data_IF_472492444405
#
_entry.id   IF_472492444405
#
_cell.length_a   1.000
_cell.length_b   1.000
_cell.length_c   1.000
_cell.angle_alpha   90.00
_cell.angle_beta   90.00
_cell.angle_gamma   90.00
#
_symmetry.space_group_name_H-M   'P 1'
#
loop_
_entity.id
_entity.type
_entity.pdbx_description
1 polymer ?
#
# COMPACT_ATOMS: atom_id res chain seq x y z
N UNK A 1 -11.72 -19.10 51.92
CA UNK A 1 -11.16 -18.26 51.22
C UNK A 1 -11.94 -18.36 50.16
N UNK A 2 -12.25 -16.15 50.00
CA UNK A 2 -13.19 -16.12 49.21
C UNK A 2 -12.23 -16.07 47.46
N UNK A 3 -13.27 -17.05 46.82
CA UNK A 3 -12.87 -17.08 45.58
C UNK A 3 -13.36 -15.72 44.75
N UNK A 4 -12.19 -14.78 44.52
CA UNK A 4 -12.03 -13.41 44.01
C UNK A 4 -12.45 -14.00 43.04
N UNK A 5 -14.02 -13.84 42.28
CA UNK A 5 -14.44 -13.88 40.77
C UNK A 5 -14.26 -12.96 40.06
N UNK A 6 -13.50 -13.10 38.99
CA UNK A 6 -13.45 -11.99 37.95
C UNK A 6 -14.47 -11.71 37.26
N UNK A 7 -15.13 -10.57 37.84
CA UNK A 7 -16.57 -9.87 36.71
C UNK A 7 -16.20 -10.01 35.52
N UNK A 8 -17.79 -10.80 35.04
CA UNK A 8 -17.47 -11.66 33.55
C UNK A 8 -17.57 -9.36 32.89
N UNK A 9 -16.49 -10.00 31.96
CA UNK A 9 -16.24 -9.00 30.82
C UNK A 9 -17.42 -8.84 30.28
N UNK A 10 -17.70 -7.56 29.65
CA UNK A 10 -18.93 -7.33 28.93
C UNK A 10 -18.68 -6.84 27.29
N UNK A 11 -19.51 -7.74 26.50
CA UNK A 11 -18.55 -8.08 24.92
C UNK A 11 -19.70 -6.95 24.34
N UNK A 12 -19.72 -5.86 23.62
CA UNK A 12 -20.58 -5.16 23.16
C UNK A 12 -20.87 -5.18 21.33
N UNK A 13 -19.10 -5.65 21.00
CA UNK A 13 -19.03 -6.07 19.45
C UNK A 13 -19.28 -7.42 19.18
N UNK A 14 -19.46 -7.67 18.14
CA UNK A 14 -19.47 -8.85 17.39
C UNK A 14 -18.36 -9.81 18.00
N UNK A 15 -18.84 -10.99 18.87
CA UNK A 15 -17.68 -11.72 19.47
C UNK A 15 -16.40 -12.17 18.37
N UNK A 16 -16.73 -12.21 16.83
CA UNK A 16 -15.86 -12.21 16.01
C UNK A 16 -14.80 -11.31 15.60
N UNK A 17 -15.51 -10.02 15.38
CA UNK A 17 -14.77 -8.68 15.18
C UNK A 17 -13.39 -8.61 16.08
N UNK A 18 -14.15 -8.55 17.87
CA UNK A 18 -13.70 -8.39 19.03
C UNK A 18 -12.28 -8.67 19.29
N UNK A 19 -12.87 -10.38 18.66
CA UNK A 19 -11.45 -11.45 18.94
C UNK A 19 -10.54 -10.95 18.32
N UNK A 20 -10.71 -10.54 17.07
CA UNK A 20 -9.77 -10.08 15.37
C UNK A 20 -8.80 -9.39 15.93
N UNK A 21 -9.69 -8.06 16.53
CA UNK A 21 -9.17 -6.68 16.71
C UNK A 21 -7.80 -7.41 18.37
N UNK A 22 -8.92 -8.03 19.45
CA UNK A 22 -7.56 -8.14 20.09
C UNK A 22 -6.41 -8.71 20.47
N UNK A 23 -6.74 -9.42 19.37
CA UNK A 23 -5.33 -10.35 18.73
C UNK A 23 -4.38 -9.57 18.18
N UNK A 24 -5.57 -8.80 17.20
CA UNK A 24 -4.29 -6.96 16.29
C UNK A 24 -3.45 -6.51 17.56
N UNK A 25 -3.88 -6.27 18.57
CA UNK A 25 -4.01 -4.91 19.41
C UNK A 25 -2.56 -5.81 20.27
N UNK A 26 -2.73 -6.92 20.49
CA UNK A 26 -2.07 -7.85 21.35
C UNK A 26 -0.21 -8.12 20.84
N UNK A 27 -0.24 -7.56 19.53
CA UNK A 27 1.02 -7.32 19.13
C UNK A 27 1.63 -6.64 19.25
N UNK A 28 0.77 -5.74 19.39
CA UNK A 28 1.64 -4.16 19.97
C UNK A 28 1.96 -3.78 21.37
N UNK A 29 3.15 -3.62 21.53
CA UNK A 29 3.50 -3.78 23.19
C UNK A 29 3.02 -2.47 23.86
N UNK A 30 2.31 -1.69 23.45
CA UNK A 30 1.75 -0.04 24.00
C UNK A 30 0.32 -0.65 25.19
N UNK A 31 0.09 0.15 25.88
CA UNK A 31 -1.26 0.16 26.39
C UNK A 31 -1.95 1.04 25.69
N UNK A 32 -3.10 1.17 25.68
CA UNK A 32 -4.33 1.60 24.85
C UNK A 32 -4.21 3.01 24.66
N UNK A 33 -3.32 3.99 25.99
CA UNK A 33 -3.35 5.17 25.97
C UNK A 33 -1.81 5.07 25.17
N UNK A 34 -0.83 4.54 25.68
CA UNK A 34 0.24 4.90 24.63
C UNK A 34 0.35 4.59 23.15
N UNK A 35 -0.86 4.01 22.58
CA UNK A 35 -0.59 3.44 21.23
C UNK A 35 -1.52 5.00 21.39
N UNK A 36 -2.35 5.81 21.60
CA UNK A 36 -3.16 7.06 21.24
C UNK A 36 -2.13 8.08 21.41
N UNK A 37 -1.31 7.91 22.40
CA UNK A 37 -0.12 9.40 22.29
C UNK A 37 0.74 8.97 21.38
N UNK A 38 1.20 7.74 21.09
CA UNK A 38 2.09 8.14 19.66
C UNK A 38 2.16 8.51 18.34
N UNK A 39 0.40 8.03 17.94
CA UNK A 39 -0.30 8.17 17.16
C UNK A 39 -0.76 10.12 17.35
N UNK A 40 -0.83 10.67 18.25
CA UNK A 40 -1.27 11.77 18.68
C UNK A 40 -0.20 12.76 17.80
N UNK A 41 1.05 12.42 18.75
CA UNK A 41 3.01 12.92 18.10
C UNK A 41 3.00 12.62 17.35
N UNK A 42 2.56 11.58 16.11
CA UNK A 42 3.24 11.58 14.83
C UNK A 42 4.31 11.10 14.84
N UNK A 43 4.62 9.27 16.15
CA UNK A 43 5.98 9.00 16.04
C UNK A 43 6.12 8.21 14.79
N UNK A 44 7.38 8.50 13.85
CA UNK A 44 7.32 7.85 12.46
C UNK A 44 8.34 6.09 13.20
N UNK A 45 8.79 6.11 14.42
CA UNK A 45 9.46 5.00 15.11
C UNK A 45 8.68 4.13 15.44
N UNK A 46 7.19 4.48 16.60
CA UNK A 46 6.30 3.74 17.02
C UNK A 46 6.24 2.74 16.54
N UNK A 47 5.48 2.62 15.59
CA UNK A 47 4.93 0.94 14.88
C UNK A 47 5.61 1.08 13.51
N UNK A 48 5.84 0.05 13.04
CA UNK A 48 5.56 -1.38 11.81
C UNK A 48 4.34 -0.81 11.06
N UNK A 49 4.90 -0.46 9.90
CA UNK A 49 3.90 -0.66 8.57
C UNK A 49 2.84 -1.43 8.58
N UNK A 50 3.03 -3.01 9.09
CA UNK A 50 1.76 -3.98 9.48
C UNK A 50 1.24 -3.49 10.71
N UNK A 51 2.25 -2.84 11.65
CA UNK A 51 1.57 -2.97 12.65
C UNK A 51 0.36 -1.42 12.36
N UNK A 52 0.36 -0.14 11.73
CA UNK A 52 -0.34 0.51 11.11
C UNK A 52 -1.27 0.10 10.38
N UNK A 53 -1.43 -1.12 9.70
CA UNK A 53 -2.36 -1.43 8.99
C UNK A 53 -3.23 -2.18 9.67
N UNK A 54 -2.76 -3.22 10.50
CA UNK A 54 -3.57 -3.65 11.70
C UNK A 54 -4.51 -2.96 12.46
N UNK A 55 -3.58 -1.86 12.93
CA UNK A 55 -4.29 -0.25 13.59
C UNK A 55 -5.45 -0.04 13.14
N UNK A 56 -5.43 0.43 11.76
CA UNK A 56 -6.47 1.25 10.71
C UNK A 56 -7.69 -0.12 10.66
N UNK A 57 -7.29 -1.42 10.24
CA UNK A 57 -8.65 -2.10 10.38
C UNK A 57 -8.92 -2.59 11.68
N UNK A 58 -8.25 -1.80 12.72
CA UNK A 58 -9.01 -2.66 13.85
C UNK A 58 -9.86 -1.42 14.58
N UNK A 59 -9.80 -0.10 13.91
CA UNK A 59 -10.51 1.21 14.21
C UNK A 59 -12.24 0.52 14.10
N UNK A 60 -12.53 1.36 14.89
CA UNK A 60 -14.60 1.09 15.24
C UNK A 60 -14.86 1.76 13.49
N UNK A 61 -15.86 0.92 12.89
CA UNK A 61 -17.10 1.58 11.95
C UNK A 61 -18.29 2.52 12.81
N UNK A 62 -18.84 2.92 11.68
CA UNK A 62 -20.13 3.84 12.40
C UNK A 62 -21.06 3.75 13.19
N UNK A 63 -21.44 2.15 12.67
CA UNK A 63 -22.43 1.51 13.60
C UNK A 63 -21.75 1.34 14.96
N UNK A 64 -20.48 0.71 15.06
CA UNK A 64 -19.65 0.01 15.76
C UNK A 64 -19.52 1.84 16.95
N UNK A 65 -19.23 2.45 16.67
CA UNK A 65 -19.42 3.88 16.99
C UNK A 65 -20.10 4.19 17.97
N UNK A 66 -21.51 4.47 17.44
CA UNK A 66 -22.80 4.72 18.09
C UNK A 66 -23.08 3.36 19.10
N UNK A 67 -22.60 2.40 19.04
CA UNK A 67 -23.18 1.52 19.79
C UNK A 67 -21.79 1.59 21.04
N UNK A 68 -20.87 1.99 20.44
CA UNK A 68 -19.64 1.81 21.80
C UNK A 68 -19.75 3.28 22.82
N UNK A 69 -20.56 4.01 21.78
CA UNK A 69 -20.83 5.53 22.95
C UNK A 69 -22.29 5.48 23.60
N UNK A 70 -22.89 5.16 23.27
CA UNK A 70 -24.09 4.58 23.46
C UNK A 70 -24.14 4.10 25.23
N UNK A 71 -23.28 2.76 25.09
CA UNK A 71 -22.91 1.89 26.42
C UNK A 71 -22.93 3.15 27.86
N UNK A 72 -24.19 2.70 28.78
CA UNK A 72 -24.25 3.63 29.99
C UNK A 72 -23.21 2.77 30.96
N UNK A 73 -22.66 1.41 30.71
CA UNK A 73 -22.05 0.93 31.98
C UNK A 73 -20.98 1.43 32.52
N UNK A 74 -20.16 0.67 32.80
CA UNK A 74 -18.84 0.85 33.52
C UNK A 74 -17.49 0.55 32.06
N UNK A 75 -16.84 1.00 31.52
CA UNK A 75 -15.67 0.96 30.37
C UNK A 75 -14.80 -0.29 30.87
N UNK A 76 -14.43 0.08 32.11
CA UNK A 76 -13.46 -0.75 32.69
C UNK A 76 -13.66 -2.52 32.68
N UNK A 77 -14.87 -2.40 32.53
CA UNK A 77 -15.48 -3.83 32.46
C UNK A 77 -15.54 -4.18 30.73
N UNK A 78 -15.32 -3.30 30.28
CA UNK A 78 -15.36 -4.26 28.74
C UNK A 78 -14.57 -5.00 28.38
N UNK A 79 -14.34 -5.42 26.66
CA UNK A 79 -13.52 -6.32 26.26
C UNK A 79 -12.02 -5.45 25.80
N UNK A 80 -11.70 -6.51 25.98
CA UNK A 80 -10.35 -5.32 25.31
C UNK A 80 -10.22 -4.62 23.67
N UNK A 81 -11.09 -5.48 23.06
CA UNK A 81 -11.40 -4.59 21.64
C UNK A 81 -11.99 -3.31 21.67
N UNK A 82 -13.21 -3.38 22.51
CA UNK A 82 -14.13 -1.92 23.19
C UNK A 82 -13.39 -0.95 23.60
N UNK A 83 -12.30 -1.51 24.61
CA UNK A 83 -11.54 -0.59 25.46
C UNK A 83 -10.57 0.53 24.33
N UNK A 84 -9.99 -0.79 23.38
CA UNK A 84 -8.57 -0.02 22.98
C UNK A 84 -9.86 0.84 21.67
N UNK A 85 -10.96 0.57 20.94
CA UNK A 85 -11.63 1.38 20.31
C UNK A 85 -11.97 2.63 20.61
N UNK A 86 -12.78 2.56 21.97
CA UNK A 86 -12.93 3.62 22.95
C UNK A 86 -12.06 4.63 22.94
N UNK A 87 -10.65 4.13 23.53
CA UNK A 87 -9.50 4.54 23.38
C UNK A 87 -9.23 5.54 22.30
N UNK A 88 -9.21 5.53 21.05
CA UNK A 88 -9.09 5.57 19.93
C UNK A 88 -10.01 6.41 19.52
N UNK A 89 -11.47 6.36 19.73
CA UNK A 89 -12.21 7.57 19.44
C UNK A 89 -11.81 8.86 20.49
N UNK A 90 -11.13 9.09 21.18
CA UNK A 90 -10.44 9.98 21.81
C UNK A 90 -9.56 11.06 20.48
N UNK A 91 -9.14 10.31 19.78
CA UNK A 91 -7.67 11.03 19.23
C UNK A 91 -8.88 11.62 17.65
N UNK A 92 -8.74 12.62 17.48
CA UNK A 92 -9.47 13.30 16.37
C UNK A 92 -8.64 13.04 14.85
N UNK A 93 -9.26 12.39 14.11
CA UNK A 93 -8.86 12.28 12.87
C UNK A 93 -7.96 10.79 13.21
N UNK A 94 -8.09 10.05 14.30
CA UNK A 94 -7.06 8.71 13.75
C UNK A 94 -7.08 7.88 12.32
N UNK A 95 -8.47 7.74 11.87
CA UNK A 95 -7.75 6.78 10.62
C UNK A 95 -6.78 7.48 9.53
N UNK A 96 -6.96 8.98 9.83
CA UNK A 96 -5.96 9.74 8.93
C UNK A 96 -4.40 10.20 9.22
N UNK A 97 -4.39 10.25 10.75
CA UNK A 97 -3.34 10.49 11.34
C UNK A 97 -2.39 8.70 10.81
N UNK A 98 -3.20 7.42 11.44
CA UNK A 98 -2.47 6.41 10.77
C UNK A 98 -1.79 6.26 9.44
N UNK A 99 -3.01 6.60 8.52
CA UNK A 99 -2.62 6.80 6.85
C UNK A 99 -1.17 7.40 6.70
N UNK A 100 -1.21 8.56 7.31
CA UNK A 100 -0.47 9.68 6.52
C UNK A 100 1.23 9.05 7.49
N UNK A 101 1.27 8.33 8.88
CA UNK A 101 2.28 7.31 9.18
C UNK A 101 2.75 6.36 8.11
N UNK A 102 1.29 5.79 7.44
CA UNK A 102 2.08 4.40 6.14
C UNK A 102 2.63 5.31 5.28
N UNK A 103 1.73 6.41 4.95
CA UNK A 103 2.24 7.00 3.62
C UNK A 103 3.59 7.42 4.15
N UNK A 104 3.97 8.25 5.06
CA UNK A 104 5.45 8.68 5.49
C UNK A 104 6.50 7.57 5.18
N UNK A 105 6.25 6.19 6.25
CA UNK A 105 7.17 5.32 5.98
C UNK A 105 6.74 4.54 4.61
N UNK A 106 6.37 4.91 3.54
CA UNK A 106 6.01 3.99 1.84
C UNK A 106 6.83 5.43 0.91
N UNK A 107 7.04 6.30 1.83
CA UNK A 107 6.95 7.33 0.38
C UNK A 107 8.44 7.66 -0.35
N UNK A 108 9.39 7.60 0.38
CA UNK A 108 10.94 7.37 0.06
C UNK A 108 11.15 5.90 -1.14
N UNK A 109 10.70 4.75 -0.59
CA UNK A 109 10.54 3.91 -1.58
C UNK A 109 9.78 3.70 -2.61
N UNK A 110 8.40 4.38 -2.86
CA UNK A 110 7.60 4.57 -3.55
C UNK A 110 8.59 5.57 -4.78
N UNK A 111 9.00 6.42 -4.29
CA UNK A 111 9.08 7.65 -4.89
C UNK A 111 10.89 6.97 -5.57
N UNK A 112 11.27 6.76 -5.19
CA UNK A 112 13.03 5.76 -6.01
C UNK A 112 12.49 4.49 -6.56
N UNK A 113 11.23 3.96 -6.64
CA UNK A 113 10.78 2.98 -7.73
C UNK A 113 10.90 3.56 -9.03
N UNK A 114 9.44 4.46 -8.51
CA UNK A 114 9.11 5.70 -9.92
C UNK A 114 10.36 6.43 -10.44
N UNK A 115 11.35 6.62 -9.93
CA UNK A 115 12.81 7.62 -10.25
C UNK A 115 13.09 6.56 -10.79
N UNK A 116 13.60 5.44 -10.76
CA UNK A 116 14.20 4.37 -11.37
C UNK A 116 13.75 3.67 -12.79
N UNK A 117 12.02 3.70 -12.66
CA UNK A 117 11.50 3.32 -13.82
C UNK A 117 11.37 4.11 -14.83
N UNK A 118 11.01 5.39 -14.43
CA UNK A 118 11.46 6.91 -15.45
C UNK A 118 12.71 6.58 -16.08
N UNK A 119 13.93 6.96 -15.27
CA UNK A 119 15.43 6.65 -15.84
C UNK A 119 15.69 5.45 -16.66
N UNK A 120 15.15 4.12 -16.42
CA UNK A 120 15.30 3.04 -17.26
C UNK A 120 14.17 3.57 -18.53
N UNK A 121 13.14 4.13 -18.57
CA UNK A 121 12.47 3.97 -19.59
C UNK A 121 13.29 5.14 -21.01
N UNK A 122 13.77 6.61 -20.45
CA UNK A 122 14.80 7.47 -19.93
C UNK A 122 16.01 7.15 -21.39
N UNK A 123 16.98 5.95 -20.57
CA UNK A 123 17.56 5.41 -21.16
C UNK A 123 17.44 4.73 -22.56
N UNK A 124 16.56 3.87 -22.60
CA UNK A 124 16.33 3.09 -23.34
C UNK A 124 15.80 3.95 -24.75
N UNK A 125 14.71 4.86 -24.24
CA UNK A 125 14.35 5.91 -25.41
C UNK A 125 15.78 6.88 -25.74
N UNK A 126 16.63 7.41 -25.42
CA UNK A 126 18.21 7.85 -25.39
C UNK A 126 18.80 6.84 -26.39
N UNK A 127 18.93 5.43 -26.12
CA UNK A 127 19.74 4.17 -26.30
C UNK A 127 19.36 3.97 -27.99
N UNK A 128 18.09 3.68 -27.95
CA UNK A 128 17.44 3.98 -29.80
C UNK A 128 17.47 4.93 -30.93
N UNK A 129 17.28 6.23 -29.82
CA UNK A 129 17.15 7.28 -30.33
C UNK A 129 19.02 7.68 -31.28
N UNK A 130 19.95 7.33 -30.17
CA UNK A 130 21.26 7.43 -30.33
C UNK A 130 22.20 6.67 -31.23
N UNK A 131 21.51 5.18 -31.26
CA UNK A 131 22.08 3.84 -31.65
C UNK A 131 22.69 4.03 -33.48
N UNK A 132 23.66 4.52 -33.30
CA UNK A 132 24.47 4.60 -34.71
C UNK A 132 24.60 3.06 -35.39
N UNK A 133 24.66 1.72 -34.62
CA UNK A 133 24.57 0.53 -35.20
C UNK A 133 23.00 0.10 -35.54
N UNK A 134 21.85 0.78 -34.40
CA UNK A 134 20.84 0.55 -35.04
C UNK A 134 20.43 0.87 -36.00
N UNK A 135 20.48 2.43 -36.51
CA UNK A 135 20.42 2.98 -37.28
C UNK A 135 20.64 2.33 -39.01
N UNK A 136 22.21 1.65 -38.52
CA UNK A 136 22.94 0.61 -39.76
C UNK A 136 22.13 -0.13 -40.09
N UNK A 137 21.88 -0.84 -39.15
CA UNK A 137 21.08 -2.30 -39.51
C UNK A 137 19.89 -2.33 -39.84
N UNK A 138 19.04 -0.86 -39.20
CA UNK A 138 18.28 -0.56 -40.16
C UNK A 138 17.50 -0.73 -41.50
N UNK A 139 18.88 0.39 -41.84
CA UNK A 139 19.24 0.38 -43.58
C UNK A 139 19.83 -0.57 -44.48
N UNK A 140 20.41 -1.58 -43.74
CA UNK A 140 20.65 -2.86 -44.22
C UNK A 140 19.28 -3.82 -44.58
N UNK A 141 18.49 -4.10 -43.18
CA UNK A 141 17.63 -4.24 -43.71
C UNK A 141 16.46 -4.09 -44.79
N UNK A 142 16.18 -2.34 -44.60
CA UNK A 142 15.36 -2.14 -45.60
C UNK A 142 16.34 -2.12 -47.02
N UNK A 143 17.44 -2.22 -47.26
CA UNK A 143 17.89 -2.49 -48.55
C UNK A 143 17.78 -4.24 -49.13
N UNK A 144 17.92 -4.86 -48.33
CA UNK A 144 17.72 -6.08 -48.71
C UNK A 144 16.56 -6.41 -48.34
N UNK A 145 15.36 -5.73 -47.95
CA UNK A 145 13.90 -6.48 -48.33
C UNK A 145 13.50 -6.05 -49.29
N UNK A 146 13.92 -4.63 -49.85
CA UNK A 146 13.70 -3.71 -51.35
C UNK A 146 14.24 -4.77 -52.32
N UNK A 147 15.40 -5.04 -52.15
CA UNK A 147 15.84 -6.61 -53.36
C UNK A 147 15.14 -7.65 -53.62
N UNK A 148 14.70 -8.49 -52.09
CA UNK A 148 14.00 -9.40 -52.17
C UNK A 148 12.32 -9.34 -52.95
N UNK A 149 12.19 -8.39 -52.20
CA UNK A 149 10.58 -8.03 -52.95
C UNK A 149 10.36 -7.75 -54.21
N UNK A 150 11.38 -7.49 -54.76
CA UNK A 150 11.35 -6.66 -55.77
C UNK A 150 10.93 -7.37 -57.09
N UNK A 151 10.00 -8.11 -56.98
CA UNK A 151 9.28 -8.96 -57.89
C UNK A 151 7.80 -8.27 -58.45
N UNK A 152 6.88 -7.06 -57.74
CA UNK A 152 6.16 -6.71 -57.95
C UNK A 152 6.34 -5.30 -58.38
N UNK A 153 6.34 -4.54 -59.56
CA UNK A 153 6.78 -3.33 -59.51
C UNK A 153 5.93 -1.99 -58.79
N UNK A 154 6.73 -1.04 -58.46
CA UNK A 154 6.58 0.25 -57.59
C UNK A 154 6.31 0.69 -56.58
N UNK A 155 6.88 -0.54 -55.44
CA UNK A 155 6.63 0.27 -54.36
C UNK A 155 8.34 0.08 -53.76
N UNK A 156 8.88 1.38 -53.71
CA UNK A 156 10.12 1.21 -53.17
C UNK A 156 9.65 1.64 -51.33
N UNK A 157 10.33 0.64 -50.71
CA UNK A 157 10.22 1.29 -49.30
C UNK A 157 10.80 1.90 -48.97
N UNK A 158 10.53 3.45 -48.18
CA UNK A 158 11.18 4.27 -47.69
C UNK A 158 11.58 4.25 -46.32
N UNK A 159 10.84 3.50 -45.43
CA UNK A 159 11.39 3.01 -44.44
C UNK A 159 10.51 1.58 -43.36
N UNK A 160 10.92 0.95 -42.76
CA UNK A 160 10.18 -0.02 -41.99
C UNK A 160 9.79 0.10 -40.83
N UNK A 161 8.82 -0.23 -40.43
CA UNK A 161 8.52 -0.38 -38.61
C UNK A 161 9.08 -1.39 -37.77
N UNK A 162 9.56 -1.25 -36.66
CA UNK A 162 10.11 -2.08 -35.60
C UNK A 162 9.89 -2.94 -35.63
N UNK A 163 8.30 -3.04 -35.91
CA UNK A 163 7.62 -4.57 -35.58
C UNK A 163 8.10 -5.66 -37.00
N UNK A 164 8.51 -5.27 -37.69
CA UNK A 164 8.83 -5.69 -39.26
C UNK A 164 10.00 -7.00 -39.03
N UNK A 165 10.75 -5.84 -38.06
CA UNK A 165 12.06 -6.21 -37.17
C UNK A 165 11.91 -7.91 -36.82
N UNK A 166 10.85 -8.25 -36.03
CA UNK A 166 10.25 -9.95 -35.67
C UNK A 166 9.87 -10.36 -36.53
N UNK A 167 9.92 -10.14 -37.39
CA UNK A 167 9.49 -11.03 -38.60
C UNK A 167 10.53 -11.86 -39.26
N UNK A 168 11.78 -11.21 -39.43
CA UNK A 168 13.00 -11.58 -40.53
C UNK A 168 13.35 -13.42 -39.58
N UNK A 169 13.64 -13.72 -40.52
CA UNK A 169 13.79 -15.06 -40.25
C UNK A 169 15.23 -15.20 -39.65
#
# INVERSE_FOLDING_TARGET
>A
EETSGKLPTITIIDGKRATNVAIAIARIKFDYEGIRTRLEDMDETAFTLEQLLCLEESLPNEEEIGTLQAYPGDTSRLGSAERFMLEMLKLPDVRDRIRSLQYIQTFASKQKELLEEVSTIETACNDVKSSVRLRQMLKCVLSVGNRVNRADQSDHAMGITLDSLLKLP
#
